data_IF_224454727542
#
_entry.id   IF_224454727542
#
_cell.length_a   1.000
_cell.length_b   1.000
_cell.length_c   1.000
_cell.angle_alpha   90.00
_cell.angle_beta   90.00
_cell.angle_gamma   90.00
#
_symmetry.space_group_name_H-M   'P 1'
#
loop_
_entity.id
_entity.type
_entity.pdbx_description
1 polymer ?
#
# COMPACT_ATOMS: atom_id res chain seq x y z
N UNK A 1 -6.18 -19.59 -17.93
CA UNK A 1 -5.52 -18.90 -18.37
C UNK A 1 -5.11 -17.43 -17.99
N UNK A 2 -3.88 -16.97 -18.25
CA UNK A 2 -3.41 -15.80 -17.95
C UNK A 2 -3.15 -15.51 -16.76
N UNK A 3 -2.34 -16.57 -15.80
CA UNK A 3 -1.46 -15.74 -14.75
C UNK A 3 -0.52 -14.66 -15.03
N UNK A 4 0.03 -15.17 -16.26
CA UNK A 4 0.98 -13.82 -16.33
C UNK A 4 0.37 -12.03 -16.75
N UNK A 5 -0.67 -12.07 -17.62
CA UNK A 5 -1.22 -11.09 -17.29
C UNK A 5 -1.90 -10.14 -15.89
N UNK A 6 -1.55 -10.80 -14.80
CA UNK A 6 -2.56 -10.46 -14.11
C UNK A 6 -0.93 -10.51 -12.52
N UNK A 7 -0.01 -10.72 -13.20
CA UNK A 7 0.94 -10.60 -12.52
C UNK A 7 0.96 -8.94 -12.12
N UNK A 8 1.98 -8.59 -11.03
CA UNK A 8 1.77 -7.53 -10.15
C UNK A 8 3.05 -6.77 -10.42
N UNK A 9 3.18 -5.44 -11.18
CA UNK A 9 3.92 -4.49 -11.49
C UNK A 9 4.65 -3.50 -10.88
N UNK A 10 5.27 -3.17 -10.37
CA UNK A 10 5.72 -1.90 -9.50
C UNK A 10 5.85 -0.76 -10.37
N UNK A 11 4.91 0.58 -9.97
CA UNK A 11 4.53 1.49 -10.62
C UNK A 11 6.06 2.63 -9.91
N UNK A 12 6.51 3.42 -10.19
CA UNK A 12 7.38 4.60 -10.20
C UNK A 12 6.82 6.00 -10.69
N UNK A 13 6.88 7.02 -9.77
CA UNK A 13 6.91 8.45 -10.88
C UNK A 13 8.20 8.72 -11.40
N UNK A 14 7.96 10.25 -11.67
CA UNK A 14 9.04 10.77 -12.54
C UNK A 14 10.11 10.70 -11.37
N UNK A 15 10.21 10.72 -10.17
CA UNK A 15 10.96 11.49 -9.68
C UNK A 15 11.49 9.43 -8.97
N UNK A 16 11.66 8.46 -9.42
CA UNK A 16 12.05 7.40 -9.00
C UNK A 16 11.18 6.94 -7.85
N UNK A 17 10.27 7.38 -7.28
CA UNK A 17 9.63 6.86 -5.99
C UNK A 17 8.34 5.95 -6.21
N UNK A 18 8.46 5.03 -6.01
CA UNK A 18 7.34 3.87 -5.47
C UNK A 18 6.08 4.87 -5.43
N UNK A 19 4.99 4.74 -6.71
CA UNK A 19 3.59 5.03 -6.37
C UNK A 19 2.58 3.82 -6.18
N UNK A 20 2.41 2.85 -7.14
CA UNK A 20 1.44 2.34 -7.26
C UNK A 20 2.01 0.59 -8.10
N UNK A 21 1.37 -0.19 -7.50
CA UNK A 21 1.24 -1.59 -8.28
C UNK A 21 -0.10 -1.50 -9.15
N UNK A 22 0.29 -1.91 -10.48
CA UNK A 22 -0.84 -2.18 -11.57
C UNK A 22 -0.25 -4.25 -11.92
N UNK A 23 -1.43 -4.47 -12.69
CA UNK A 23 -1.46 -5.47 -13.54
C UNK A 23 -0.30 -5.50 -14.22
N UNK A 24 0.32 -6.54 -15.10
CA UNK A 24 1.10 -6.73 -16.10
C UNK A 24 0.48 -6.22 -17.47
N UNK A 25 -0.68 -6.03 -17.01
CA UNK A 25 -1.65 -6.02 -18.52
C UNK A 25 -1.88 -4.54 -18.55
N UNK A 26 -1.97 -3.59 -17.21
CA UNK A 26 -2.11 -2.15 -17.35
C UNK A 26 -0.79 -1.54 -17.59
N UNK A 27 0.61 -1.96 -17.05
CA UNK A 27 1.64 -1.72 -16.71
C UNK A 27 1.70 -1.47 -18.35
N UNK A 28 1.74 -2.90 -19.61
CA UNK A 28 1.61 -2.34 -20.73
C UNK A 28 1.26 -2.07 -21.61
N UNK A 29 -0.36 -1.25 -21.19
CA UNK A 29 -0.62 -0.41 -21.89
C UNK A 29 -0.55 0.79 -21.43
N UNK A 30 -0.02 1.25 -20.62
CA UNK A 30 0.81 2.58 -20.34
C UNK A 30 2.34 2.88 -20.98
N UNK A 31 3.22 1.33 -20.95
CA UNK A 31 3.85 1.74 -21.46
C UNK A 31 3.92 1.50 -23.72
N UNK A 32 2.52 0.93 -24.14
CA UNK A 32 2.39 0.97 -25.33
C UNK A 32 1.77 2.56 -25.45
N UNK A 33 1.04 2.90 -24.74
CA UNK A 33 0.69 4.30 -24.62
C UNK A 33 1.58 5.61 -24.91
N UNK A 34 3.43 5.39 -24.58
CA UNK A 34 3.95 6.33 -24.17
C UNK A 34 4.26 6.74 -22.90
N UNK A 35 2.73 6.36 -21.85
CA UNK A 35 2.72 7.16 -20.69
C UNK A 35 3.62 6.63 -19.52
N UNK A 36 4.30 5.23 -20.13
CA UNK A 36 5.33 4.96 -19.07
C UNK A 36 6.76 4.39 -19.67
N UNK A 37 7.73 4.10 -18.95
CA UNK A 37 8.49 3.42 -19.83
C UNK A 37 9.23 2.29 -18.62
N UNK A 38 9.70 1.03 -19.73
CA UNK A 38 10.00 -0.30 -18.95
C UNK A 38 11.14 0.49 -17.98
N UNK A 39 11.44 -0.40 -16.71
CA UNK A 39 12.77 -0.22 -16.03
C UNK A 39 13.59 -1.73 -15.76
N UNK A 40 14.94 -1.64 -16.42
CA UNK A 40 15.84 -2.73 -16.08
C UNK A 40 16.70 -2.79 -15.26
N UNK A 41 17.16 -3.33 -13.89
CA UNK A 41 17.92 -2.80 -13.61
C UNK A 41 19.79 -3.92 -14.48
N UNK A 42 20.66 -3.01 -14.36
CA UNK A 42 21.68 -3.38 -15.04
C UNK A 42 22.75 -3.68 -14.05
N UNK A 43 23.64 -4.96 -14.52
CA UNK A 43 24.63 -5.63 -13.17
C UNK A 43 25.61 -4.13 -12.89
N UNK A 44 25.55 -3.51 -12.91
CA UNK A 44 26.44 -2.06 -12.39
C UNK A 44 25.73 -1.45 -11.33
N UNK A 45 24.68 -1.86 -10.83
CA UNK A 45 23.31 -1.29 -9.85
C UNK A 45 22.73 -0.28 -10.52
N UNK A 46 23.34 -0.05 -12.01
CA UNK A 46 22.30 1.40 -12.78
C UNK A 46 21.13 0.67 -13.03
N UNK A 47 20.44 1.30 -12.97
CA UNK A 47 18.83 1.18 -13.93
C UNK A 47 18.74 1.88 -15.58
N UNK A 48 18.63 1.34 -16.06
CA UNK A 48 18.15 1.67 -17.74
C UNK A 48 16.25 2.02 -17.64
N UNK A 49 15.82 2.55 -18.76
CA UNK A 49 14.64 2.87 -19.25
C UNK A 49 14.56 2.70 -20.87
N UNK A 50 13.41 1.75 -20.80
CA UNK A 50 12.79 1.28 -22.31
C UNK A 50 11.40 1.70 -22.46
N UNK A 51 11.66 2.56 -23.18
CA UNK A 51 10.14 2.84 -24.24
C UNK A 51 9.61 1.81 -25.12
N UNK A 52 8.75 1.70 -25.33
CA UNK A 52 7.49 0.55 -25.97
C UNK A 52 8.48 -0.82 -27.08
N UNK A 53 9.12 0.95 -27.80
CA UNK A 53 9.67 -0.13 -29.20
C UNK A 53 10.88 -0.87 -28.80
N UNK A 54 11.57 -0.16 -27.99
CA UNK A 54 13.27 -0.49 -27.33
C UNK A 54 12.90 -2.10 -26.32
N UNK A 55 11.56 -1.54 -25.52
CA UNK A 55 11.19 -3.21 -25.02
C UNK A 55 11.14 -4.27 -25.45
N UNK A 56 9.88 -3.96 -27.07
CA UNK A 56 9.57 -4.76 -27.94
C UNK A 56 11.18 -5.92 -28.16
N UNK A 57 12.03 -4.87 -28.92
CA UNK A 57 13.21 -5.25 -29.38
C UNK A 57 14.07 -6.13 -28.49
N UNK A 58 14.08 -5.66 -27.46
CA UNK A 58 14.74 -6.39 -26.03
C UNK A 58 14.29 -7.56 -26.01
N UNK A 59 12.62 -7.60 -26.13
CA UNK A 59 11.83 -8.74 -25.70
C UNK A 59 12.13 -9.91 -26.81
N UNK A 60 12.32 -9.92 -28.40
CA UNK A 60 12.52 -10.46 -29.27
C UNK A 60 14.50 -11.25 -28.93
N UNK A 61 15.30 -10.18 -28.57
CA UNK A 61 16.58 -10.76 -28.59
C UNK A 61 16.65 -11.39 -27.23
N UNK A 62 15.74 -10.96 -26.31
CA UNK A 62 16.12 -11.74 -25.05
C UNK A 62 15.01 -12.60 -24.39
N UNK A 63 15.07 -13.93 -25.08
CA UNK A 63 13.71 -14.29 -24.49
C UNK A 63 13.43 -14.79 -22.78
N UNK A 64 12.79 -14.25 -22.38
CA UNK A 64 12.51 -13.95 -21.07
C UNK A 64 11.32 -15.50 -20.78
N UNK A 65 11.12 -15.83 -19.43
CA UNK A 65 10.05 -16.97 -18.84
C UNK A 65 8.63 -15.86 -18.90
N UNK A 66 8.98 -15.25 -18.67
CA UNK A 66 7.48 -13.95 -17.63
C UNK A 66 7.26 -13.67 -19.19
N UNK A 67 6.92 -13.92 -20.53
CA UNK A 67 6.28 -13.23 -21.58
C UNK A 67 5.10 -13.48 -21.94
N UNK A 68 4.61 -12.65 -22.92
CA UNK A 68 3.25 -12.95 -23.16
C UNK A 68 4.00 -13.01 -24.86
N UNK A 69 2.83 -14.07 -25.03
CA UNK A 69 2.94 -14.20 -26.65
C UNK A 69 1.71 -14.04 -27.50
N UNK A 70 2.06 -13.01 -28.04
CA UNK A 70 0.44 -12.60 -29.36
C UNK A 70 0.65 -13.53 -30.19
N UNK A 71 -0.02 -13.04 -31.20
CA UNK A 71 -0.14 -13.70 -32.67
C UNK A 71 1.15 -12.82 -33.44
N UNK A 72 1.85 -12.54 -33.65
CA UNK A 72 2.51 -11.33 -33.96
C UNK A 72 3.65 -11.59 -33.19
N UNK A 73 4.41 -11.40 -32.14
CA UNK A 73 5.50 -11.21 -31.59
C UNK A 73 5.27 -11.59 -30.06
N UNK A 74 6.34 -11.47 -29.36
CA UNK A 74 6.89 -11.97 -28.18
C UNK A 74 6.98 -10.58 -26.78
N UNK A 75 6.94 -10.38 -25.96
CA UNK A 75 6.93 -9.17 -25.05
C UNK A 75 6.90 -9.88 -23.68
N UNK A 76 8.20 -9.60 -23.08
CA UNK A 76 8.82 -9.64 -21.74
C UNK A 76 7.54 -8.74 -20.85
N UNK A 77 7.19 -9.15 -19.69
CA UNK A 77 6.55 -7.82 -18.71
C UNK A 77 7.27 -7.57 -17.95
N UNK A 78 7.06 -6.45 -17.67
CA UNK A 78 8.74 -5.49 -17.17
C UNK A 78 7.85 -5.77 -15.75
N UNK A 79 8.76 -5.91 -14.96
CA UNK A 79 8.74 -5.72 -13.43
C UNK A 79 8.58 -4.44 -12.51
N UNK A 80 8.88 -3.41 -13.32
CA UNK A 80 8.96 -1.80 -12.65
C UNK A 80 8.55 -0.96 -13.94
N UNK A 81 7.64 -0.03 -13.77
CA UNK A 81 7.78 1.10 -15.03
C UNK A 81 7.68 2.18 -13.93
N UNK A 82 7.97 3.59 -14.74
CA UNK A 82 8.56 4.59 -14.57
C UNK A 82 7.37 5.70 -15.47
N UNK A 83 6.18 6.44 -14.50
CA UNK A 83 5.73 7.26 -15.12
C UNK A 83 6.52 8.17 -15.90
N UNK A 84 5.95 8.86 -17.18
CA UNK A 84 6.99 9.76 -18.00
C UNK A 84 6.50 11.10 -17.48
N UNK A 85 5.05 11.47 -16.42
CA UNK A 85 4.53 13.34 -16.77
C UNK A 85 4.31 13.02 -15.30
N UNK A 86 3.90 11.80 -14.58
CA UNK A 86 3.34 12.35 -13.00
C UNK A 86 4.48 12.26 -12.27
N UNK A 87 4.82 13.22 -11.63
CA UNK A 87 6.00 14.12 -10.70
C UNK A 87 5.28 13.79 -8.95
N UNK A 88 4.07 13.53 -8.83
CA UNK A 88 3.66 13.80 -7.62
C UNK A 88 3.13 12.09 -7.05
N UNK A 89 3.61 12.24 -5.05
CA UNK A 89 3.29 11.39 -4.69
C UNK A 89 1.28 11.44 -4.68
N UNK A 90 0.52 10.59 -4.77
CA UNK A 90 -1.26 10.44 -5.13
C UNK A 90 -1.01 10.77 -3.28
N UNK A 91 -1.77 12.14 -3.60
CA UNK A 91 -2.33 12.79 -1.88
C UNK A 91 -3.38 11.66 -1.84
N UNK A 92 -3.44 10.20 -1.67
CA UNK A 92 -4.76 9.59 -1.25
C UNK A 92 -4.79 9.79 0.01
N UNK A 93 -6.09 9.63 0.56
CA UNK A 93 -6.59 9.39 2.15
C UNK A 93 -6.66 7.80 2.10
N UNK A 94 -6.39 7.69 3.46
CA UNK A 94 -7.04 6.32 4.27
C UNK A 94 -8.20 6.40 4.01
N UNK A 95 -9.30 5.98 3.94
CA UNK A 95 -10.69 6.39 3.59
C UNK A 95 -11.22 5.23 4.99
N UNK A 96 -11.96 6.27 5.60
CA UNK A 96 -12.67 5.77 6.96
C UNK A 96 -13.57 4.76 7.12
N UNK A 97 -13.14 3.68 7.24
CA UNK A 97 -13.88 2.45 6.98
C UNK A 97 -13.41 1.68 7.95
N UNK A 98 -14.16 0.64 8.52
CA UNK A 98 -14.37 -0.43 9.83
C UNK A 98 -13.49 -1.07 9.79
N UNK A 99 -12.79 -1.53 8.50
CA UNK A 99 -11.53 -2.38 7.86
C UNK A 99 -9.92 -1.98 8.51
N UNK A 100 -10.15 -0.82 7.89
CA UNK A 100 -9.14 0.59 7.78
C UNK A 100 -8.33 0.78 9.33
N UNK A 101 -9.70 0.64 10.51
CA UNK A 101 -9.79 1.10 11.74
C UNK A 101 -8.99 -0.01 12.54
N UNK A 102 -9.33 -1.56 11.81
CA UNK A 102 -8.70 -2.86 12.27
C UNK A 102 -7.48 -2.87 11.90
N UNK A 103 -7.22 -2.38 10.99
CA UNK A 103 -5.81 -2.25 10.97
C UNK A 103 -4.85 -1.15 11.39
N UNK A 104 -5.53 -0.13 11.16
CA UNK A 104 -4.70 0.96 12.27
C UNK A 104 -4.51 0.01 13.70
N UNK A 105 -5.04 0.01 14.09
CA UNK A 105 -5.10 -0.77 15.68
C UNK A 105 -4.68 -2.30 15.79
N UNK A 106 -4.47 -2.63 14.57
CA UNK A 106 -3.68 -4.32 14.34
C UNK A 106 -4.69 -4.67 15.14
N UNK A 107 -6.26 -4.78 15.32
CA UNK A 107 -6.69 -5.81 15.82
C UNK A 107 -6.61 -5.85 17.12
N UNK A 108 -6.35 -5.19 17.63
CA UNK A 108 -5.73 -4.74 19.11
C UNK A 108 -6.91 -4.23 20.13
N UNK A 109 -7.58 -4.70 21.10
CA UNK A 109 -8.22 -3.73 21.70
C UNK A 109 -7.90 -2.69 22.91
N UNK A 110 -8.22 -1.30 22.57
CA UNK A 110 -7.98 0.02 22.64
C UNK A 110 -7.70 0.14 23.91
N UNK A 111 -8.39 -0.46 25.19
CA UNK A 111 -8.62 -0.40 26.14
C UNK A 111 -7.73 -1.53 27.26
N UNK A 112 -7.61 -3.24 26.96
CA UNK A 112 -7.08 -3.48 27.41
C UNK A 112 -5.62 -4.23 26.74
N UNK A 113 -5.63 -3.46 25.85
CA UNK A 113 -4.23 -4.32 24.88
C UNK A 113 -4.31 -5.41 24.03
N UNK A 114 -5.42 -6.21 24.53
CA UNK A 114 -5.29 -7.74 24.12
C UNK A 114 -5.23 -7.39 22.34
N UNK A 115 -4.72 -8.59 21.97
CA UNK A 115 -5.22 -9.05 20.26
C UNK A 115 -6.39 -9.64 20.48
N UNK A 116 -7.27 -9.38 19.54
CA UNK A 116 -8.53 -10.32 19.00
C UNK A 116 -8.97 -10.83 17.70
N UNK A 117 -9.79 -11.78 17.45
CA UNK A 117 -10.04 -12.17 15.87
C UNK A 117 -11.29 -10.72 15.69
N UNK A 118 -11.55 -10.83 14.37
CA UNK A 118 -12.34 -9.47 13.98
C UNK A 118 -13.33 -9.73 14.20
N UNK A 119 -14.05 -11.01 14.47
CA UNK A 119 -16.04 -11.60 15.00
C UNK A 119 -15.66 -10.87 16.53
N UNK A 120 -14.90 -10.90 17.47
CA UNK A 120 -14.80 -10.68 18.72
C UNK A 120 -14.48 -9.13 18.64
N UNK A 121 -14.61 -8.08 18.18
CA UNK A 121 -13.88 -7.03 18.20
C UNK A 121 -15.16 -6.14 17.65
N UNK A 122 -15.72 -5.13 18.21
CA UNK A 122 -16.02 -4.12 17.89
C UNK A 122 -15.18 -2.69 17.59
N UNK A 123 -16.33 -1.66 17.28
CA UNK A 123 -16.03 -0.42 17.07
C UNK A 123 -16.14 0.31 18.08
N UNK A 124 -15.76 1.75 18.83
CA UNK A 124 -16.44 1.74 19.88
C UNK A 124 -15.69 3.49 19.52
N UNK A 125 -16.70 4.37 20.37
CA UNK A 125 -16.56 5.69 20.78
C UNK A 125 -15.87 5.92 21.80
N UNK A 126 -14.91 6.94 21.65
CA UNK A 126 -14.06 7.20 23.05
C UNK A 126 -15.11 7.69 23.97
N UNK A 127 -15.55 9.26 22.82
CA UNK A 127 -16.12 9.79 23.09
C UNK A 127 -17.59 9.61 22.63
N UNK A 128 -18.79 9.30 23.63
CA UNK A 128 -19.58 8.62 22.92
C UNK A 128 -20.62 9.65 22.21
N UNK A 129 -21.30 9.13 21.18
CA UNK A 129 -22.13 9.81 20.47
C UNK A 129 -23.37 11.00 21.04
N UNK A 130 -24.33 10.16 21.94
CA UNK A 130 -25.15 11.16 22.66
C UNK A 130 -24.03 12.10 23.48
N UNK A 131 -22.88 11.87 23.63
CA UNK A 131 -22.31 12.92 24.68
C UNK A 131 -21.23 13.99 23.58
N UNK A 132 -22.08 14.03 22.08
CA UNK A 132 -21.34 14.58 20.92
C UNK A 132 -19.87 13.90 20.53
N UNK A 133 -19.67 12.47 20.56
CA UNK A 133 -18.56 12.26 20.41
C UNK A 133 -18.66 12.27 18.52
N UNK A 134 -17.79 12.84 17.87
CA UNK A 134 -18.08 12.37 16.41
C UNK A 134 -17.21 11.15 15.73
N UNK A 135 -17.81 10.55 15.05
CA UNK A 135 -17.78 9.23 13.89
C UNK A 135 -16.17 9.96 13.30
N UNK A 136 -15.24 10.09 13.99
CA UNK A 136 -14.11 10.14 13.28
C UNK A 136 -12.79 9.42 13.45
N UNK A 137 -11.97 9.88 12.56
CA UNK A 137 -10.38 8.74 13.25
C UNK A 137 -9.99 9.02 14.75
N UNK A 138 -10.64 10.53 15.20
CA UNK A 138 -9.84 10.83 16.26
C UNK A 138 -10.84 10.16 17.35
N UNK A 139 -12.08 9.42 17.10
CA UNK A 139 -12.88 9.28 18.22
C UNK A 139 -13.32 7.48 18.25
N UNK A 140 -13.01 6.78 17.00
CA UNK A 140 -13.08 5.61 16.68
C UNK A 140 -11.92 4.31 16.90
N UNK A 141 -12.10 3.85 18.15
CA UNK A 141 -10.92 2.66 18.07
C UNK A 141 -11.57 1.05 18.26
N UNK A 142 -10.58 0.18 18.13
CA UNK A 142 -11.11 -1.64 18.47
C UNK A 142 -11.11 -1.22 19.82
N UNK A 143 -12.22 -2.16 20.12
CA UNK A 143 -12.91 -2.69 21.57
C UNK A 143 -12.97 -4.21 21.22
N UNK A 144 -12.61 -5.17 22.42
CA UNK A 144 -13.11 -6.22 22.70
C UNK A 144 -14.45 -6.01 23.54
N UNK A 145 -15.57 -7.01 23.13
CA UNK A 145 -16.98 -6.75 23.52
C UNK A 145 -17.05 -6.72 25.09
N UNK A 146 -16.22 -7.38 25.45
CA UNK A 146 -15.99 -7.25 27.33
C UNK A 146 -15.98 -5.43 27.63
N UNK A 147 -15.02 -4.91 27.48
CA UNK A 147 -14.25 -3.40 27.09
C UNK A 147 -15.19 -2.57 26.87
N UNK A 148 -16.03 -2.75 25.67
CA UNK A 148 -16.80 -2.30 25.06
C UNK A 148 -18.50 -2.05 26.03
N UNK A 149 -18.62 -3.19 26.78
CA UNK A 149 -20.15 -3.26 27.58
C UNK A 149 -19.68 -2.88 28.50
N UNK A 150 -17.97 -2.86 29.25
CA UNK A 150 -17.75 -1.81 30.43
C UNK A 150 -17.90 -0.77 30.11
N UNK A 151 -17.49 -0.29 29.52
CA UNK A 151 -17.16 1.38 29.07
C UNK A 151 -18.48 2.30 29.17
N UNK A 152 -19.86 0.92 28.21
CA UNK A 152 -21.18 1.21 27.84
C UNK A 152 -21.21 3.29 27.43
N UNK A 153 -21.65 3.56 27.82
CA UNK A 153 -22.49 5.08 27.52
C UNK A 153 -21.33 6.38 27.89
N UNK A 154 -20.32 5.79 28.60
CA UNK A 154 -19.03 6.67 29.60
C UNK A 154 -17.75 6.79 28.64
N UNK A 155 -16.99 8.31 29.21
CA UNK A 155 -15.74 8.05 28.55
C UNK A 155 -15.13 6.85 29.12
N UNK A 156 -13.77 6.60 28.36
CA UNK A 156 -12.59 5.95 29.16
C UNK A 156 -12.92 5.98 30.69
N UNK A 157 -12.05 7.34 30.81
CA UNK A 157 -12.00 7.98 32.47
C UNK A 157 -13.03 8.11 33.54
N UNK A 158 -14.33 8.50 33.21
CA UNK A 158 -14.94 7.78 34.08
C UNK A 158 -15.29 6.66 34.78
N UNK A 159 -14.78 5.62 33.48
CA UNK A 159 -14.91 3.64 33.91
C UNK A 159 -13.38 3.60 34.89
N UNK A 160 -12.72 4.58 34.66
CA UNK A 160 -11.16 3.67 34.90
C UNK A 160 -10.16 3.40 34.11
N UNK A 161 -10.97 3.42 32.57
CA UNK A 161 -10.69 2.92 31.58
C UNK A 161 -9.33 3.67 30.94
N UNK A 162 -8.09 3.41 29.96
CA UNK A 162 -7.47 4.18 29.65
C UNK A 162 -6.91 3.61 27.97
N UNK A 163 -6.88 4.43 26.81
CA UNK A 163 -6.36 4.29 25.55
C UNK A 163 -4.98 3.98 25.92
N UNK A 164 -5.05 2.54 25.20
CA UNK A 164 -3.64 1.93 25.11
C UNK A 164 -2.60 3.21 24.14
N UNK A 165 -3.60 3.84 23.15
CA UNK A 165 -2.92 4.83 21.93
C UNK A 165 -3.42 5.68 21.86
N UNK A 166 -3.23 7.29 21.82
CA UNK A 166 -4.30 7.65 21.12
C UNK A 166 -5.07 7.65 20.08
N UNK A 167 -5.94 7.49 19.51
CA UNK A 167 -6.41 7.30 18.17
C UNK A 167 -5.85 8.56 16.81
N UNK A 168 -5.70 8.12 15.97
CA UNK A 168 -5.14 9.20 15.13
C UNK A 168 -5.47 9.10 13.73
N UNK A 169 -6.07 9.79 12.75
CA UNK A 169 -5.70 9.67 11.44
C UNK A 169 -4.68 9.08 10.82
N UNK A 170 -4.27 7.54 10.11
CA UNK A 170 -3.13 7.10 9.88
C UNK A 170 -3.07 7.72 8.70
N UNK A 171 -1.35 7.99 8.45
CA UNK A 171 -0.91 8.37 7.05
C UNK A 171 -1.06 7.56 5.88
N UNK A 172 -1.76 7.85 4.97
CA UNK A 172 -1.26 7.33 4.01
C UNK A 172 -0.14 6.78 3.43
N UNK A 173 0.50 5.45 3.29
CA UNK A 173 1.25 4.58 2.67
C UNK A 173 1.11 4.17 1.56
N UNK A 174 2.15 4.50 0.56
CA UNK A 174 1.86 3.71 -0.93
C UNK A 174 1.61 1.78 -0.59
N UNK A 175 2.57 1.67 0.01
CA UNK A 175 2.77 0.12 0.22
C UNK A 175 1.84 -0.79 1.34
N UNK A 176 1.55 -0.10 2.17
CA UNK A 176 0.60 -0.62 3.17
C UNK A 176 -0.26 -1.82 2.71
N UNK A 177 -0.71 -1.93 1.38
CA UNK A 177 -1.99 -2.87 0.87
C UNK A 177 -0.76 -3.72 0.37
N UNK A 178 0.37 -3.47 -0.05
CA UNK A 178 1.09 -4.62 -0.62
C UNK A 178 1.27 -5.84 0.54
N UNK A 179 0.56 -6.82 0.21
CA UNK A 179 0.91 -7.82 1.49
C UNK A 179 1.94 -8.33 1.12
N UNK A 180 3.31 -7.99 2.37
CA UNK A 180 5.33 -8.47 1.86
C UNK A 180 5.08 -9.84 1.79
N UNK A 181 3.81 -10.45 1.66
CA UNK A 181 3.73 -12.15 1.90
C UNK A 181 3.73 -12.81 0.16
N UNK A 182 3.29 -11.91 -0.37
CA UNK A 182 2.99 -12.25 -1.94
C UNK A 182 4.31 -11.56 -2.64
N UNK A 183 4.79 -13.08 -3.10
CA UNK A 183 6.29 -12.88 -3.88
C UNK A 183 6.73 -11.73 -4.94
N UNK A 184 7.04 -10.91 -4.03
CA UNK A 184 7.70 -9.78 -5.12
C UNK A 184 8.96 -10.05 -4.99
N UNK A 185 8.91 -10.04 -6.66
CA UNK A 185 10.00 -9.62 -7.24
C UNK A 185 11.50 -9.01 -7.08
N UNK A 186 12.72 -9.31 -7.04
CA UNK A 186 14.08 -8.96 -6.14
C UNK A 186 14.10 -7.24 -6.65
N UNK A 187 13.57 -7.36 -7.97
CA UNK A 187 13.90 -5.74 -8.34
C UNK A 187 12.85 -4.73 -8.08
N UNK A 188 12.24 -5.17 -7.02
CA UNK A 188 11.70 -3.99 -6.24
C UNK A 188 12.27 -4.09 -5.43
N UNK A 189 13.33 -4.56 -4.67
CA UNK A 189 13.74 -4.07 -3.21
C UNK A 189 14.18 -2.76 -3.74
N UNK A 190 15.11 -2.02 -4.15
CA UNK A 190 16.16 -0.95 -4.71
C UNK A 190 14.95 0.29 -4.43
N UNK A 191 14.14 -0.21 -4.68
CA UNK A 191 12.28 1.04 -4.90
C UNK A 191 11.95 0.87 -3.30
N UNK A 192 11.27 -0.15 -3.16
CA UNK A 192 10.99 -0.05 -1.79
C UNK A 192 11.52 0.13 -0.31
N UNK A 193 12.96 0.06 -0.42
CA UNK A 193 13.46 0.61 0.67
C UNK A 193 13.46 1.83 0.95
N UNK A 194 13.70 2.26 -0.38
CA UNK A 194 13.76 4.21 -0.77
C UNK A 194 12.77 4.57 -0.21
N UNK A 195 11.48 4.33 -0.21
CA UNK A 195 10.35 4.51 -0.06
C UNK A 195 10.40 4.58 1.42
N UNK A 196 10.65 3.22 2.02
CA UNK A 196 10.68 3.28 3.59
C UNK A 196 11.66 3.74 3.99
N UNK A 197 13.14 4.44 3.66
CA UNK A 197 13.76 5.51 4.20
C UNK A 197 13.11 6.79 4.27
N UNK A 198 12.46 7.09 3.02
CA UNK A 198 12.38 8.57 3.37
C UNK A 198 10.86 9.06 4.15
N UNK A 199 10.28 7.72 4.57
CA UNK A 199 9.02 8.09 5.71
C UNK A 199 9.77 8.23 7.20
N UNK A 200 10.71 6.85 7.39
CA UNK A 200 11.38 7.13 8.58
C UNK A 200 12.29 8.81 9.16
N UNK A 201 12.80 9.12 7.76
CA UNK A 201 13.54 10.60 8.07
C UNK A 201 12.97 11.85 8.17
N UNK A 202 11.64 11.45 8.22
CA UNK A 202 10.54 12.45 8.40
C UNK A 202 9.77 11.99 9.74
N UNK A 203 10.35 11.65 11.07
CA UNK A 203 9.54 11.44 12.11
C UNK A 203 10.51 12.13 13.10
N UNK A 204 11.61 12.29 13.12
CA UNK A 204 12.96 13.28 13.84
C UNK A 204 12.93 14.26 13.62
N UNK A 205 11.68 15.44 13.24
CA UNK A 205 12.01 16.40 13.01
C UNK A 205 10.34 16.92 13.09
N UNK A 206 9.87 17.05 14.76
CA UNK A 206 9.24 17.97 15.39
C UNK A 206 8.43 17.20 16.65
#
# INVERSE_FOLDING_TARGET
>A
MNSVLNQHVLVLNRLWQAVNVCTARRALTLLFQGHAQAVLGANDGSFRTFNFSQWHDLSQSEPHPESITTISFRIRVPRVILLGVFDRMPKKEVKFTRHNIFERDKNTCQYCGKVFDRKDLNLDHVVPRDRGGPTSWENIVCSCIACNTLKANHTPLEVGMHLVRKPKKPKWRPFVQINLTLNHHDSWKHFIDLAYWNVELGEEAG
#
